data_IF_926909374081
#
_entry.id   IF_926909374081
#
_cell.length_a   1.000
_cell.length_b   1.000
_cell.length_c   1.000
_cell.angle_alpha   90.00
_cell.angle_beta   90.00
_cell.angle_gamma   90.00
#
_symmetry.space_group_name_H-M   'P 1'
#
loop_
_entity.id
_entity.type
_entity.pdbx_description
1 polymer ?
#
# COMPACT_ATOMS: atom_id res chain seq x y z
N UNK A 1 3.25 -26.70 6.03
CA UNK A 1 3.84 -25.37 5.33
C UNK A 1 3.36 -24.45 5.28
N UNK A 2 3.80 -23.09 5.71
CA UNK A 2 3.23 -21.47 5.50
C UNK A 2 2.80 -21.54 3.83
N UNK A 3 1.93 -21.27 3.57
CA UNK A 3 2.00 -20.76 1.99
C UNK A 3 2.37 -18.74 2.31
N UNK A 4 2.89 -18.60 1.25
CA UNK A 4 2.90 -16.99 1.55
C UNK A 4 1.95 -16.05 0.09
N UNK A 5 1.33 -15.40 0.20
CA UNK A 5 0.58 -15.20 -0.86
C UNK A 5 0.77 -13.70 -0.84
N UNK A 6 0.63 -13.29 -2.36
CA UNK A 6 1.36 -11.73 -2.68
C UNK A 6 -0.17 -11.27 -3.27
N UNK A 7 -0.59 -9.80 -3.03
CA UNK A 7 -1.41 -8.95 -3.29
C UNK A 7 -1.21 -7.68 -3.86
N UNK A 8 -1.38 -7.22 -4.69
CA UNK A 8 -1.20 -5.47 -4.64
C UNK A 8 -3.07 -4.88 -4.42
N UNK A 9 -2.32 -3.36 -3.71
CA UNK A 9 -3.42 -2.95 -2.85
C UNK A 9 -3.27 -1.98 -3.96
N UNK A 10 -4.22 -1.33 -4.55
CA UNK A 10 -4.44 0.40 -5.21
C UNK A 10 -5.32 0.77 -4.33
N UNK A 11 -4.66 2.21 -3.61
CA UNK A 11 -5.31 3.00 -3.14
C UNK A 11 -5.44 4.76 -3.69
N UNK A 12 -6.23 5.28 -3.13
CA UNK A 12 -6.39 6.51 -4.16
C UNK A 12 -6.12 7.63 -3.13
N UNK A 13 -5.93 7.73 -1.52
CA UNK A 13 -5.15 8.60 -0.99
C UNK A 13 -4.63 8.08 0.12
N UNK A 14 -4.44 6.88 0.31
CA UNK A 14 -3.75 6.19 1.56
C UNK A 14 -1.98 6.33 1.50
N UNK A 15 -1.36 6.92 2.44
CA UNK A 15 -0.18 6.91 2.45
C UNK A 15 0.16 5.22 2.72
N UNK A 16 1.77 5.05 2.49
CA UNK A 16 2.34 3.75 2.54
C UNK A 16 2.16 3.50 4.20
N UNK A 17 2.33 4.41 5.43
CA UNK A 17 1.81 3.92 6.58
C UNK A 17 0.43 4.01 6.67
N UNK A 18 -0.58 4.05 6.79
CA UNK A 18 -1.61 4.15 6.56
C UNK A 18 -2.29 2.76 5.92
N UNK A 19 -2.01 2.48 4.75
CA UNK A 19 -2.05 0.57 4.61
C UNK A 19 -1.45 -0.03 5.53
N UNK A 20 -0.35 0.20 5.99
CA UNK A 20 0.57 -1.08 6.53
C UNK A 20 -0.21 -1.21 8.29
N UNK A 21 -1.11 0.27 8.61
CA UNK A 21 -1.54 0.39 10.02
C UNK A 21 -2.79 -0.44 9.54
N UNK A 22 -3.14 -0.29 8.57
CA UNK A 22 -4.78 -1.06 8.24
C UNK A 22 -4.44 -2.16 8.48
N UNK A 23 -3.88 -2.95 8.05
CA UNK A 23 -3.34 -4.24 7.92
C UNK A 23 -2.97 -5.09 8.99
N UNK A 24 -1.97 -4.09 9.59
CA UNK A 24 -1.95 -4.57 10.59
C UNK A 24 -2.47 -4.78 12.10
N UNK A 25 -4.23 -3.67 12.07
CA UNK A 25 -5.37 -3.79 12.60
C UNK A 25 -5.84 -5.04 12.32
N UNK A 26 -6.35 -5.47 11.34
CA UNK A 26 -6.76 -6.26 10.82
C UNK A 26 -6.07 -7.51 10.79
N UNK A 27 -4.71 -8.01 11.74
CA UNK A 27 -4.06 -9.18 11.66
C UNK A 27 -3.34 -9.55 11.36
N UNK A 28 -3.34 -9.00 10.20
CA UNK A 28 -2.53 -9.39 8.82
C UNK A 28 -1.02 -9.16 8.95
N UNK A 29 -0.15 -10.09 8.86
CA UNK A 29 1.51 -9.61 8.70
C UNK A 29 1.84 -9.18 7.68
N UNK A 30 2.46 -8.31 7.79
CA UNK A 30 2.88 -7.43 6.50
C UNK A 30 4.44 -7.74 6.76
N UNK A 31 4.68 -8.19 5.62
CA UNK A 31 6.30 -9.24 5.44
C UNK A 31 7.42 -7.52 4.59
N UNK A 32 6.55 -7.17 3.55
CA UNK A 32 6.85 -5.84 2.67
C UNK A 32 5.98 -5.24 2.29
N UNK A 33 5.92 -3.75 1.85
CA UNK A 33 5.52 -3.41 1.27
C UNK A 33 6.18 -2.58 -0.36
N UNK A 34 5.96 -2.99 -1.43
CA UNK A 34 6.42 -2.38 -2.65
C UNK A 34 5.46 -1.31 -3.10
N UNK A 35 6.24 -0.21 -3.55
CA UNK A 35 5.89 0.85 -4.27
C UNK A 35 5.99 0.49 -5.61
N UNK A 36 5.08 0.26 -6.23
CA UNK A 36 4.83 -0.28 -7.80
C UNK A 36 4.97 1.17 -8.88
N UNK A 37 4.21 2.01 -8.12
CA UNK A 37 3.69 3.16 -9.25
C UNK A 37 3.00 4.63 -8.11
N UNK A 38 3.85 5.76 -8.32
CA UNK A 38 3.49 6.60 -7.55
C UNK A 38 2.92 7.89 -8.83
N UNK A 39 1.71 8.03 -9.50
CA UNK A 39 1.23 9.21 -10.23
C UNK A 39 1.40 10.69 -9.31
N UNK A 40 2.35 11.49 -9.58
CA UNK A 40 1.93 12.73 -9.00
C UNK A 40 1.40 13.08 -10.04
N UNK A 41 -0.02 13.64 -9.71
CA UNK A 41 -0.66 14.59 -10.41
C UNK A 41 -0.46 16.17 -10.17
N UNK A 42 0.83 16.44 -11.19
CA UNK A 42 1.29 17.46 -11.18
C UNK A 42 -0.41 18.63 -11.73
N UNK A 43 -0.72 19.38 -10.27
CA UNK A 43 -1.80 20.13 -10.88
C UNK A 43 -1.36 21.12 -11.74
N UNK A 44 -1.12 21.49 -12.92
CA UNK A 44 -1.14 22.43 -13.56
C UNK A 44 -1.77 23.64 -13.57
N UNK A 45 -1.01 24.35 -12.73
CA UNK A 45 -0.85 26.08 -12.24
C UNK A 45 -0.15 26.58 -14.01
N UNK A 46 -1.08 26.81 -14.56
CA UNK A 46 -1.00 27.48 -15.88
C UNK A 46 -0.35 29.03 -15.15
#
# INVERSE_FOLDING_TARGET
MATNSNYIVKVTDAKLMDVQKALEQAGIKVRSIIEVFKEETATEKG
#
